data_IF_693362786601
#
_entry.id   IF_693362786601
#
_cell.length_a   1.000
_cell.length_b   1.000
_cell.length_c   1.000
_cell.angle_alpha   90.00
_cell.angle_beta   90.00
_cell.angle_gamma   90.00
#
_symmetry.space_group_name_H-M   'P 1'
#
loop_
_entity.id
_entity.type
_entity.pdbx_description
1 polymer ?
#
# COMPACT_ATOMS: atom_id res chain seq x y z
N UNK A 1 1.51 4.52 13.25
CA UNK A 1 0.36 4.67 12.36
C UNK A 1 1.36 5.03 11.34
N UNK A 2 0.87 3.94 10.15
CA UNK A 2 1.51 3.96 8.76
C UNK A 2 0.36 5.09 8.20
N UNK A 3 1.46 6.21 7.23
CA UNK A 3 0.78 7.52 6.83
C UNK A 3 1.45 7.39 5.47
N UNK A 4 0.58 8.82 4.60
CA UNK A 4 1.20 8.99 3.12
C UNK A 4 2.49 8.79 2.98
N UNK A 5 3.48 9.25 3.39
CA UNK A 5 4.61 9.71 3.63
C UNK A 5 5.37 8.01 4.11
N UNK A 6 4.99 7.31 4.68
CA UNK A 6 5.54 6.01 4.29
C UNK A 6 5.37 5.42 3.31
N UNK A 7 4.31 5.65 2.35
CA UNK A 7 3.61 4.70 0.87
C UNK A 7 4.41 5.49 0.16
N UNK A 8 4.58 7.08 -0.02
CA UNK A 8 5.52 7.87 -0.75
C UNK A 8 6.80 7.35 -0.63
N UNK A 9 7.62 7.44 0.77
CA UNK A 9 9.07 6.77 0.55
C UNK A 9 8.99 5.32 -0.05
N UNK A 10 8.29 4.45 0.28
CA UNK A 10 8.51 2.85 -0.28
C UNK A 10 8.14 3.00 -1.90
N UNK A 11 7.18 3.51 -2.12
CA UNK A 11 7.55 3.67 -3.78
C UNK A 11 8.21 4.04 -4.33
N UNK A 12 9.23 5.72 -3.78
CA UNK A 12 10.65 5.99 -4.19
C UNK A 12 11.36 4.77 -4.13
N UNK A 13 11.71 4.06 -3.10
CA UNK A 13 12.66 3.25 -2.83
C UNK A 13 12.27 2.01 -4.18
N UNK A 14 10.91 1.67 -4.14
CA UNK A 14 11.00 0.56 -5.59
C UNK A 14 11.21 1.40 -6.82
N UNK A 15 10.91 2.17 -7.19
CA UNK A 15 11.82 3.11 -8.35
C UNK A 15 13.21 3.23 -8.35
N UNK A 16 13.59 3.71 -7.30
CA UNK A 16 15.31 3.80 -7.06
C UNK A 16 15.74 2.23 -7.31
N UNK A 17 15.09 1.26 -7.07
CA UNK A 17 15.42 -0.01 -6.57
C UNK A 17 15.24 -0.52 -8.48
N UNK A 18 14.64 -0.52 -8.91
CA UNK A 18 14.49 -0.62 -10.48
C UNK A 18 15.07 0.24 -11.19
N UNK A 19 15.20 1.30 -11.30
CA UNK A 19 15.97 2.32 -11.94
C UNK A 19 17.52 1.55 -12.00
N UNK A 20 18.58 1.30 -10.65
CA UNK A 20 19.91 0.29 -10.56
C UNK A 20 19.69 -0.85 -11.26
N UNK A 21 18.51 -1.90 -11.40
CA UNK A 21 19.30 -2.76 -12.44
C UNK A 21 18.80 -2.81 -13.70
N UNK A 22 18.62 -1.26 -14.11
CA UNK A 22 18.63 -0.94 -15.82
C UNK A 22 17.36 -1.22 -16.41
N UNK A 23 17.39 -0.92 -17.73
CA UNK A 23 16.30 -0.68 -18.64
C UNK A 23 15.10 -2.21 -19.06
N UNK A 24 15.54 -3.07 -18.08
CA UNK A 24 14.62 -4.23 -18.18
C UNK A 24 13.30 -3.86 -16.97
N UNK A 25 13.74 -3.08 -16.14
CA UNK A 25 12.76 -2.34 -15.12
C UNK A 25 12.11 -1.31 -15.81
N UNK A 26 12.09 -0.59 -17.08
CA UNK A 26 11.81 1.03 -17.26
C UNK A 26 9.92 0.77 -17.04
N UNK A 27 9.63 0.08 -17.51
CA UNK A 27 7.87 -0.12 -17.56
C UNK A 27 7.68 -0.41 -15.57
N UNK A 28 7.93 -0.48 -15.01
CA UNK A 28 7.95 -0.71 -13.30
C UNK A 28 8.01 0.52 -13.19
N UNK A 29 9.02 1.29 -13.89
CA UNK A 29 9.67 2.73 -13.37
C UNK A 29 8.64 3.84 -13.72
N UNK A 30 8.28 3.65 -14.70
CA UNK A 30 6.98 4.27 -15.28
C UNK A 30 5.68 4.37 -14.81
N UNK A 31 5.11 3.16 -14.25
CA UNK A 31 4.16 2.66 -13.27
C UNK A 31 4.22 3.19 -12.05
N UNK A 32 5.18 3.36 -11.37
CA UNK A 32 5.20 3.66 -10.27
C UNK A 32 5.76 5.47 -9.93
N UNK A 33 6.21 6.16 -10.86
CA UNK A 33 6.02 6.88 -11.49
C UNK A 33 4.93 7.84 -11.59
N UNK A 34 4.06 6.87 -12.53
CA UNK A 34 2.54 7.61 -12.31
C UNK A 34 1.94 7.49 -11.05
N UNK A 35 2.12 6.01 -10.68
CA UNK A 35 1.45 6.49 -8.90
C UNK A 35 1.46 7.26 -8.38
N UNK A 36 2.77 7.27 -7.80
CA UNK A 36 3.85 8.79 -7.10
C UNK A 36 2.78 10.15 -7.73
N UNK A 37 3.02 10.45 -8.78
CA UNK A 37 2.62 11.48 -8.80
C UNK A 37 0.86 11.41 -8.88
N UNK A 38 0.50 10.86 -9.11
CA UNK A 38 -1.48 10.49 -8.72
C UNK A 38 -1.73 10.81 -7.28
N UNK A 39 -0.90 9.88 -6.57
CA UNK A 39 -0.59 10.79 -4.91
C UNK A 39 -0.37 11.46 -4.84
N UNK A 40 0.27 12.38 -5.14
CA UNK A 40 0.76 13.78 -4.68
C UNK A 40 -0.11 14.77 -5.33
N UNK A 41 -1.25 14.40 -6.47
CA UNK A 41 -1.62 15.09 -6.69
C UNK A 41 -3.02 14.93 -6.13
N UNK A 42 -3.51 13.90 -5.13
CA UNK A 42 -4.58 14.17 -4.70
C UNK A 42 -4.90 15.10 -3.46
N UNK A 43 -6.32 15.73 -2.98
CA UNK A 43 -6.42 16.84 -1.93
C UNK A 43 -6.34 16.35 -0.64
N UNK A 44 -6.75 14.82 -0.67
CA UNK A 44 -6.99 14.13 0.54
C UNK A 44 -5.67 13.04 0.29
N UNK A 45 -4.47 13.18 0.47
CA UNK A 45 -3.82 11.27 0.70
C UNK A 45 -4.06 10.25 1.13
N UNK A 46 -4.42 10.84 2.60
CA UNK A 46 -4.47 9.65 3.44
C UNK A 46 -5.57 9.10 3.45
N UNK A 47 -7.14 9.74 3.11
CA UNK A 47 -8.19 9.01 2.35
C UNK A 47 -8.12 8.05 1.02
N UNK A 48 -7.48 8.61 0.39
CA UNK A 48 -7.00 8.15 -1.44
C UNK A 48 -6.22 6.67 -0.91
N UNK A 49 -5.25 6.64 0.15
CA UNK A 49 -4.60 6.00 0.76
C UNK A 49 -5.05 4.61 0.78
N UNK A 50 -5.85 4.99 2.34
CA UNK A 50 -7.35 3.71 2.36
C UNK A 50 -8.00 3.31 1.23
N UNK A 51 -8.30 4.11 0.89
CA UNK A 51 -9.23 2.93 -0.32
C UNK A 51 -8.68 2.70 -1.24
N UNK A 52 -7.00 3.08 -1.72
CA UNK A 52 -6.60 2.45 -2.55
C UNK A 52 -5.80 1.29 -1.66
N UNK A 53 -5.66 0.84 -0.54
CA UNK A 53 -4.99 -0.08 0.35
C UNK A 53 -6.44 -1.37 0.19
N UNK A 54 -7.56 -1.08 0.29
CA UNK A 54 -8.64 -1.82 1.08
C UNK A 54 -8.73 -2.15 -0.19
N UNK A 55 -9.10 -1.37 -1.54
CA UNK A 55 -9.05 -1.65 -2.88
C UNK A 55 -8.08 -3.28 -3.40
N UNK A 56 -6.65 -2.71 -3.25
CA UNK A 56 -5.95 -3.64 -3.73
C UNK A 56 -5.51 -4.93 -2.41
N UNK A 57 -6.55 -4.87 -1.81
CA UNK A 57 -5.76 -5.69 -0.35
C UNK A 57 -7.19 -5.90 0.41
N UNK A 58 -8.06 -7.09 -0.10
CA UNK A 58 -9.24 -6.39 0.55
C UNK A 58 -9.38 -7.67 1.77
N UNK A 59 -8.57 -8.25 1.27
CA UNK A 59 -8.19 -9.66 2.79
C UNK A 59 -6.61 -10.38 2.28
N UNK A 60 -6.48 -11.33 3.86
CA UNK A 60 -5.18 -11.81 3.11
C UNK A 60 -4.76 -12.86 2.49
N UNK A 61 -5.85 -13.51 1.24
CA UNK A 61 -5.34 -13.96 0.57
C UNK A 61 -5.07 -13.32 -0.78
N UNK A 62 -5.90 -12.15 -1.11
CA UNK A 62 -5.38 -11.50 -2.20
C UNK A 62 -4.39 -10.65 -2.07
N UNK A 63 -3.51 -10.76 -0.94
CA UNK A 63 -2.43 -9.83 -0.24
C UNK A 63 -1.21 -10.67 -0.64
N UNK A 64 -2.03 -12.05 -0.10
CA UNK A 64 -0.46 -13.48 -0.29
C UNK A 64 0.04 -13.40 -1.51
N UNK A 65 -1.65 -13.81 -2.60
CA UNK A 65 -1.44 -14.40 -3.86
C UNK A 65 -0.42 -13.10 -4.70
N UNK A 66 -0.71 -12.10 -4.53
CA UNK A 66 -0.29 -10.58 -4.71
C UNK A 66 1.49 -10.75 -4.71
N UNK A 67 2.04 -11.23 -3.32
CA UNK A 67 3.55 -11.07 -3.35
C UNK A 67 3.79 -12.85 -3.73
N UNK A 68 3.22 -13.78 -3.93
CA UNK A 68 3.97 -15.41 -4.64
C UNK A 68 3.48 -14.71 -6.09
N UNK A 69 2.82 -13.86 -6.53
CA UNK A 69 2.86 -13.98 -7.95
C UNK A 69 4.11 -12.58 -8.13
N UNK A 70 4.27 -11.93 -7.67
CA UNK A 70 5.77 -10.61 -7.08
C UNK A 70 7.37 -11.87 -7.05
N UNK A 71 6.88 -12.33 -6.08
CA UNK A 71 8.20 -13.32 -6.19
C UNK A 71 8.66 -14.29 -7.64
N UNK A 72 7.92 -14.87 -8.54
CA UNK A 72 7.88 -15.50 -9.46
C UNK A 72 7.99 -14.26 -10.40
N UNK A 73 7.74 -13.18 -10.63
CA UNK A 73 7.93 -12.44 -11.66
C UNK A 73 9.26 -11.80 -11.60
N UNK A 74 9.57 -11.28 -10.17
CA UNK A 74 10.76 -10.53 -9.59
C UNK A 74 11.66 -11.96 -9.47
N UNK A 75 12.54 -12.60 -10.08
CA UNK A 75 14.35 -13.43 -9.57
C UNK A 75 14.60 -12.50 -8.85
N UNK A 76 14.87 -11.07 -8.93
CA UNK A 76 15.83 -10.18 -8.29
C UNK A 76 15.48 -9.78 -6.78
N UNK A 77 15.88 -10.67 -5.92
CA UNK A 77 16.09 -10.66 -4.38
C UNK A 77 15.23 -8.57 -3.86
N UNK A 78 16.22 -7.60 -4.37
CA UNK A 78 16.04 -6.78 -3.78
C UNK A 78 15.14 -6.06 -4.41
N UNK A 79 14.26 -5.92 -5.62
CA UNK A 79 13.28 -5.42 -6.27
C UNK A 79 11.92 -6.21 -5.53
N UNK A 80 12.15 -7.16 -5.27
CA UNK A 80 11.04 -8.41 -4.71
C UNK A 80 10.92 -7.41 -2.85
N UNK A 81 11.85 -7.82 -2.79
CA UNK A 81 12.16 -7.08 -1.02
C UNK A 81 11.57 -5.34 -1.38
N UNK A 82 11.67 -4.64 -2.02
CA UNK A 82 11.25 -3.03 -2.01
C UNK A 82 9.72 -3.34 -2.62
N UNK A 83 9.48 -3.79 -2.87
CA UNK A 83 7.79 -4.44 -3.81
C UNK A 83 7.19 -4.97 -2.08
N UNK A 84 7.84 -6.04 -1.60
CA UNK A 84 6.83 -6.69 -0.01
C UNK A 84 6.86 -5.51 0.46
N UNK A 85 7.64 -4.55 0.75
CA UNK A 85 7.98 -3.33 2.17
C UNK A 85 6.44 -2.51 1.71
N UNK A 86 6.51 -1.95 0.49
CA UNK A 86 5.48 -1.22 0.25
C UNK A 86 4.04 -1.95 0.41
N UNK A 87 4.15 -2.81 -0.01
CA UNK A 87 2.40 -4.27 0.14
C UNK A 87 2.46 -4.15 1.45
N UNK A 88 3.63 -4.37 2.02
CA UNK A 88 3.23 -5.21 3.45
C UNK A 88 2.47 -3.58 4.12
N UNK A 89 3.03 -2.45 3.93
CA UNK A 89 2.17 -1.31 4.15
C UNK A 89 0.76 -0.91 3.87
N UNK A 90 0.53 -0.90 2.60
CA UNK A 90 -1.03 -1.20 1.94
C UNK A 90 -1.39 -2.16 2.90
N UNK A 91 -1.39 -3.34 2.86
CA UNK A 91 -1.98 -4.17 3.72
C UNK A 91 -2.11 -3.88 5.09
N UNK A 92 -1.20 -3.72 6.06
CA UNK A 92 -1.18 -3.04 7.16
C UNK A 92 -2.78 -1.97 7.32
N UNK A 93 -2.49 -0.89 6.70
CA UNK A 93 -3.74 0.35 6.35
C UNK A 93 -4.81 -0.58 5.89
N UNK A 94 -5.35 -1.90 4.97
CA UNK A 94 -6.50 -2.41 4.61
C UNK A 94 -7.10 -3.46 5.76
N UNK A 95 -6.02 -3.79 6.73
CA UNK A 95 -6.38 -4.53 7.52
C UNK A 95 -7.07 -3.95 8.68
N UNK A 96 -6.62 -2.50 9.05
CA UNK A 96 -7.12 -1.41 10.04
C UNK A 96 -8.35 -0.79 9.23
N UNK A 97 -8.77 -0.79 8.57
CA UNK A 97 -9.49 0.22 8.13
C UNK A 97 -10.65 -1.30 7.51
N UNK A 98 -10.39 -2.44 7.03
CA UNK A 98 -11.46 -3.52 7.14
C UNK A 98 -11.50 -4.21 9.05
N UNK A 99 -11.06 -3.90 9.85
CA UNK A 99 -11.41 -4.65 11.25
C UNK A 99 -12.34 -4.01 11.47
N UNK A 100 -12.66 -4.69 12.77
CA UNK A 100 -14.21 -4.50 13.55
C UNK A 100 -13.86 -3.95 14.06
N UNK A 101 -15.04 -2.62 14.35
CA UNK A 101 -15.13 -1.88 15.95
C UNK A 101 -14.86 -2.80 16.72
N UNK A 102 -14.19 -2.14 17.98
CA UNK A 102 -14.29 -3.21 19.31
C UNK A 102 -15.31 -2.56 20.03
N UNK A 103 -15.76 -3.22 20.70
CA UNK A 103 -16.98 -2.64 21.96
C UNK A 103 -16.90 -1.60 22.57
N UNK A 104 -15.78 -1.35 22.99
CA UNK A 104 -15.13 0.45 23.51
C UNK A 104 -15.31 1.63 22.35
N UNK A 105 -15.19 1.52 21.06
CA UNK A 105 -15.61 2.35 19.52
C UNK A 105 -17.02 2.44 19.36
N UNK A 106 -17.57 1.36 19.56
CA UNK A 106 -19.20 1.09 19.23
C UNK A 106 -19.44 1.96 20.69
N UNK A 107 -19.55 1.73 22.05
CA UNK A 107 -19.86 2.16 23.14
C UNK A 107 -19.71 3.83 23.14
N UNK A 108 -18.35 4.32 22.88
CA UNK A 108 -18.02 5.70 22.73
C UNK A 108 -18.50 6.55 21.14
N UNK A 109 -19.15 5.79 19.93
CA UNK A 109 -19.81 6.80 18.95
C UNK A 109 -21.59 6.42 19.27
N UNK A 110 -21.78 5.88 19.95
CA UNK A 110 -23.78 5.86 20.32
C UNK A 110 -23.49 6.92 21.45
N UNK A 111 -22.47 7.11 22.48
CA UNK A 111 -22.71 7.90 23.27
C UNK A 111 -22.74 9.20 22.34
N UNK A 112 -21.63 9.33 21.62
CA UNK A 112 -21.77 10.71 20.83
C UNK A 112 -22.67 10.99 19.62
N UNK A 113 -23.47 9.77 19.35
CA UNK A 113 -24.52 9.88 18.82
C UNK A 113 -26.12 10.35 19.67
N UNK A 114 -25.67 10.38 21.16
CA UNK A 114 -27.07 10.21 21.99
C UNK A 114 -28.08 9.52 22.10
N UNK A 115 -27.58 8.27 21.52
CA UNK A 115 -28.41 6.81 21.59
C UNK A 115 -28.18 5.94 22.93
#
# INVERSE_FOLDING_TARGET
MVDHKDIELAQVKVIKTALRKGRKYDNLVKNYGEYLKKLQAEKDLNNYIKKTAVKIFPNEEAYTLRLENYRKWYEDNDLYASLEELYKLYYHIAKEENRERSDDEIEQMLKAMAI
#
